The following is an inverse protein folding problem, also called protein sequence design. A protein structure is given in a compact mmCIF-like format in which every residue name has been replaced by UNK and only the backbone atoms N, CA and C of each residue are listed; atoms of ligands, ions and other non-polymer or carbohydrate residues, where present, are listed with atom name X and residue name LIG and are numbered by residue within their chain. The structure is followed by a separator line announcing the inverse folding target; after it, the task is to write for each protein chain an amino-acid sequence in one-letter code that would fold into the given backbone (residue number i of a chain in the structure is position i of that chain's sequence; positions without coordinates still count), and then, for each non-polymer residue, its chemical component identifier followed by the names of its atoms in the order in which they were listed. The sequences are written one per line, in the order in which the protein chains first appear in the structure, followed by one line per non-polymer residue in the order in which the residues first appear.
data_IF_012118153255
#
_entry.id   IF_012118153255
#
_cell.length_a   1.000
_cell.length_b   1.000
_cell.length_c   1.000
_cell.angle_alpha   90.00
_cell.angle_beta   90.00
_cell.angle_gamma   90.00
#
_symmetry.space_group_name_H-M   'P 1'
#
loop_
_entity.id
_entity.type
_entity.pdbx_description
1 polymer ?
#
# COMPACT_ATOMS: atom_id res chain seq x y z
N UNK A 1 -3.43 3.30 8.06
CA UNK A 1 -2.06 3.96 8.00
C UNK A 1 -0.80 3.44 8.78
N UNK A 2 -1.09 2.78 9.97
CA UNK A 2 -0.04 1.84 10.55
C UNK A 2 0.85 0.76 9.76
N UNK A 3 -0.42 0.07 9.07
CA UNK A 3 -0.19 -1.18 7.91
C UNK A 3 0.79 -0.18 6.83
N UNK A 4 0.41 0.26 6.43
CA UNK A 4 0.92 1.13 5.35
C UNK A 4 2.50 1.80 5.60
N UNK A 5 2.35 2.16 6.75
CA UNK A 5 3.95 2.61 7.29
C UNK A 5 4.53 1.97 7.76
N UNK A 6 4.37 0.38 8.15
CA UNK A 6 5.21 -0.87 8.01
C UNK A 6 5.78 -1.24 6.78
N UNK A 7 4.64 -1.12 5.58
CA UNK A 7 5.28 -1.23 4.21
C UNK A 7 6.54 -0.51 3.81
N UNK A 8 6.40 1.03 4.37
CA UNK A 8 7.21 1.90 3.93
C UNK A 8 8.78 1.32 4.41
N UNK A 9 8.47 1.00 6.35
CA UNK A 9 9.50 0.72 6.73
C UNK A 9 10.49 -0.44 5.80
N UNK A 10 9.79 -1.41 5.32
CA UNK A 10 10.06 -2.85 4.76
C UNK A 10 10.67 -2.63 3.50
N UNK A 11 10.19 -1.88 2.73
CA UNK A 11 10.83 -1.12 1.76
C UNK A 11 12.48 -0.38 2.00
N UNK A 12 12.10 0.69 2.99
CA UNK A 12 13.48 1.26 3.56
C UNK A 12 14.22 0.19 4.14
N UNK A 13 14.12 -0.88 4.50
CA UNK A 13 15.31 -1.99 4.83
C UNK A 13 15.57 -2.98 4.22
N UNK A 14 15.14 -3.00 2.63
CA UNK A 14 15.04 -3.54 2.07
C UNK A 14 16.67 -2.43 0.90
N UNK A 15 16.50 -1.51 1.32
CA UNK A 15 17.69 -0.12 0.73
C UNK A 15 16.67 0.63 -0.20
N UNK A 16 15.65 0.31 -0.92
CA UNK A 16 14.62 1.18 -2.31
C UNK A 16 13.72 1.88 -1.47
N UNK A 17 15.00 3.21 -1.02
CA UNK A 17 14.49 4.69 -0.29
C UNK A 17 13.67 5.29 -0.86
N UNK A 18 13.66 5.44 -2.53
CA UNK A 18 13.06 5.85 -3.23
C UNK A 18 11.42 5.66 -3.15
N UNK A 19 11.52 4.05 -3.06
CA UNK A 19 9.69 3.51 -3.16
C UNK A 19 9.28 3.88 -1.43
N UNK A 20 10.22 3.59 -0.46
CA UNK A 20 9.60 4.17 0.86
C UNK A 20 9.29 4.88 0.90
N UNK A 21 9.76 5.86 0.57
CA UNK A 21 9.36 7.70 0.65
C UNK A 21 7.92 7.83 -0.16
N UNK A 22 8.11 7.25 -1.51
CA UNK A 22 6.97 7.71 -2.15
C UNK A 22 5.46 6.45 -1.84
N UNK A 23 5.95 5.86 -0.94
CA UNK A 23 4.68 4.79 -0.34
C UNK A 23 3.94 5.66 0.69
N UNK A 24 4.88 6.66 1.74
CA UNK A 24 4.88 7.90 2.50
C UNK A 24 3.90 8.53 1.91
N UNK A 25 4.47 9.31 1.24
CA UNK A 25 4.00 10.29 0.62
C UNK A 25 2.06 9.90 -0.21
N UNK A 26 2.56 9.40 -1.27
CA UNK A 26 1.44 9.26 -1.88
C UNK A 26 0.53 8.21 -1.23
N UNK A 27 0.59 6.96 -0.32
CA UNK A 27 -0.17 6.37 0.09
C UNK A 27 -0.93 7.05 1.36
N UNK A 28 0.03 7.47 2.09
CA UNK A 28 -0.63 7.99 3.56
C UNK A 28 -0.85 9.66 3.62
N UNK A 29 0.29 10.18 2.93
CA UNK A 29 -0.15 11.45 2.19
C UNK A 29 -1.25 11.92 1.51
N UNK A 30 -1.50 11.26 0.74
CA UNK A 30 -2.73 11.46 -0.33
C UNK A 30 -3.77 10.68 -0.12
N UNK A 31 -3.23 9.36 -0.51
CA UNK A 31 -4.48 8.67 -1.03
C UNK A 31 -5.36 8.08 0.37
N UNK A 32 -4.51 8.19 1.62
CA UNK A 32 -5.47 8.33 2.70
C UNK A 32 -6.49 9.23 3.25
N UNK A 33 -5.79 10.15 3.00
CA UNK A 33 -6.12 11.49 3.23
C UNK A 33 -7.62 11.55 2.60
N UNK A 34 -7.65 11.43 1.19
CA UNK A 34 -8.47 11.96 0.16
C UNK A 34 -9.62 10.56 0.54
N UNK A 35 -9.52 9.22 1.04
CA UNK A 35 -10.46 8.46 1.50
C UNK A 35 -10.92 8.95 2.84
N UNK A 36 -10.16 9.29 3.76
CA UNK A 36 -10.80 9.67 5.10
C UNK A 36 -12.10 11.06 4.69
N UNK A 37 -11.11 12.12 3.81
CA UNK A 37 -12.38 13.20 3.37
C UNK A 37 -13.59 12.29 2.44
N UNK A 38 -13.49 11.55 1.36
CA UNK A 38 -14.49 11.47 0.96
C UNK A 38 -15.22 9.73 2.16
N UNK A 39 -15.15 9.70 2.89
CA UNK A 39 -15.92 9.03 3.95
C UNK A 39 -16.53 9.84 4.76
N UNK A 40 -15.50 10.83 5.12
CA UNK A 40 -16.08 12.13 6.17
C UNK A 40 -17.96 12.58 5.31
N UNK A 41 -17.53 12.91 4.31
CA UNK A 41 -18.22 13.62 3.49
C UNK A 41 -19.87 13.06 2.65
N UNK A 42 -19.77 11.20 2.53
CA UNK A 42 -20.31 10.73 2.42
C UNK A 42 -21.39 10.36 3.52
N UNK A 43 -21.21 10.72 4.37
CA UNK A 43 -22.33 9.90 5.61
C UNK A 43 -22.44 8.55 5.69
N UNK A 44 -21.18 7.52 5.60
CA UNK A 44 -21.80 6.51 5.44
C UNK A 44 -21.93 6.31 7.13
N UNK A 45 -23.58 5.83 6.48
CA UNK A 45 -23.72 4.94 7.88
C UNK A 45 -23.12 3.83 8.56
N UNK A 46 -22.28 4.32 9.42
CA UNK A 46 -21.63 2.71 10.01
C UNK A 46 -23.00 1.92 10.13
N UNK A 47 -23.11 0.97 9.13
CA UNK A 47 -24.59 0.25 9.36
C UNK A 47 -24.03 -0.23 10.92
N UNK A 48 -25.86 0.02 11.47
CA UNK A 48 -26.10 -1.04 12.69
C UNK A 48 -25.33 -2.09 12.62
N UNK A 49 -24.14 -2.17 13.49
CA UNK A 49 -23.10 -3.44 14.04
C UNK A 49 -24.41 -4.75 14.14
N UNK A 50 -24.65 -5.37 12.88
CA UNK A 50 -25.38 -6.50 13.18
C UNK A 50 -24.33 -7.79 13.94
N UNK A 51 -24.42 -7.75 15.13
CA UNK A 51 -23.47 -8.35 16.77
C UNK A 51 -22.91 -9.59 15.95
N UNK A 52 -21.73 -9.54 14.67
CA UNK A 52 -20.91 -10.26 14.44
C UNK A 52 -20.33 -10.94 15.50
N UNK A 53 -21.12 -11.35 16.48
CA UNK A 53 -20.42 -11.76 17.73
C UNK A 53 -20.34 -13.17 17.68
N UNK A 54 -19.58 -13.56 16.97
CA UNK A 54 -19.15 -15.25 17.02
C UNK A 54 -18.73 -15.64 18.16
N UNK A 55 -19.38 -16.23 18.76
CA UNK A 55 -19.92 -16.65 20.46
C UNK A 55 -18.29 -17.91 20.50
N UNK A 56 -17.68 -18.16 19.29
CA UNK A 56 -16.37 -18.61 19.71
C UNK A 56 -15.04 -17.62 19.41
N UNK A 57 -14.52 -16.83 20.03
CA UNK A 57 -13.12 -16.06 19.20
C UNK A 57 -12.16 -16.92 19.95
N UNK A 58 -12.18 -18.08 20.61
CA UNK A 58 -10.88 -18.89 21.06
C UNK A 58 -10.73 -19.70 19.55
N UNK A 59 -11.54 -20.16 18.79
CA UNK A 59 -10.90 -21.03 17.54
C UNK A 59 -10.59 -20.20 16.17
N UNK A 60 -10.68 -18.55 15.71
CA UNK A 60 -9.64 -17.84 15.31
C UNK A 60 -8.55 -17.66 15.58
N UNK A 61 -8.76 -17.18 16.87
CA UNK A 61 -7.13 -17.29 17.75
C UNK A 61 -6.46 -18.50 17.84
N UNK A 62 -7.01 -19.59 18.24
CA UNK A 62 -5.92 -20.86 17.76
C UNK A 62 -5.33 -20.98 16.50
N UNK A 63 -6.50 -20.71 15.37
CA UNK A 63 -5.92 -20.81 14.06
C UNK A 63 -4.86 -19.49 13.46
N UNK A 64 -5.25 -18.40 13.97
CA UNK A 64 -4.17 -17.42 13.75
C UNK A 64 -2.89 -17.74 14.28
N UNK A 65 -2.60 -18.02 15.73
CA UNK A 65 -1.67 -17.74 16.21
C UNK A 65 -0.83 -19.47 15.75
N UNK A 66 -1.46 -20.24 15.03
CA UNK A 66 -0.69 -21.82 14.48
C UNK A 66 -0.31 -21.18 13.14
N UNK A 67 -1.03 -20.44 12.46
CA UNK A 67 -0.40 -20.39 11.21
C UNK A 67 0.59 -19.21 11.62
N UNK A 68 0.62 -18.18 12.23
CA UNK A 68 1.75 -17.20 12.58
C UNK A 68 3.01 -18.19 13.40
N UNK A 69 2.67 -19.38 14.21
CA UNK A 69 4.12 -20.32 14.25
C UNK A 69 4.45 -20.47 13.45
N UNK A 70 3.86 -21.35 12.67
CA UNK A 70 4.03 -22.40 11.31
C UNK A 70 4.81 -21.63 10.15
N UNK A 71 4.50 -20.04 9.80
CA UNK A 71 4.84 -19.21 9.19
C UNK A 71 6.31 -18.72 9.48
N UNK A 72 6.33 -18.04 10.85
CA UNK A 72 7.41 -17.57 11.54
C UNK A 72 8.98 -19.27 11.35
N UNK A 73 8.27 -20.10 11.99
CA UNK A 73 9.15 -20.79 12.24
C UNK A 73 9.65 -21.18 10.00
N UNK A 74 8.66 -21.26 9.58
CA UNK A 74 8.96 -21.67 8.00
C UNK A 74 10.33 -20.51 7.32
N UNK A 75 10.02 -19.10 7.84
CA UNK A 75 10.79 -18.22 7.68
C UNK A 75 12.25 -18.13 8.34
N UNK A 76 12.46 -18.40 9.50
CA UNK A 76 13.70 -18.90 10.10
C UNK A 76 14.67 -20.11 9.89
N UNK A 77 14.13 -21.24 9.51
CA UNK A 77 14.26 -21.83 9.17
C UNK A 77 14.96 -22.36 8.17
N UNK A 78 14.29 -21.35 6.63
CA UNK A 78 14.86 -20.90 5.62
C UNK A 78 15.78 -19.96 5.24
N UNK A 79 16.10 -19.06 6.13
CA UNK A 79 16.82 -18.15 6.33
C UNK A 79 17.84 -18.02 7.56
N UNK A 80 17.74 -19.17 7.76
CA UNK A 80 19.31 -19.89 8.92
C UNK A 80 20.72 -20.03 8.14
N UNK A 81 21.14 -18.70 8.12
CA UNK A 81 22.47 -18.88 7.51
C UNK A 81 23.17 -18.27 6.61
N UNK A 82 21.98 -17.61 5.81
CA UNK A 82 22.11 -17.07 4.90
C UNK A 82 22.54 -15.11 5.10
N UNK A 83 23.62 -15.19 4.48
CA UNK A 83 24.54 -13.95 4.63
C UNK A 83 23.13 -12.90 4.16
N UNK A 84 22.75 -11.97 4.53
CA UNK A 84 21.87 -10.93 3.99
C UNK A 84 23.27 -10.21 2.78
N UNK A 85 22.43 -10.32 1.26
CA UNK A 85 23.37 -9.75 0.46
C UNK A 85 23.92 -7.95 0.90
N UNK A 86 24.70 -7.29 0.35
CA UNK A 86 25.11 -6.19 0.33
C UNK A 86 24.23 -5.99 -0.16
N UNK A 87 23.52 -4.65 0.79
CA UNK A 87 23.15 -3.54 0.37
C UNK A 87 23.24 -2.79 -0.75
N UNK A 88 22.39 -3.27 -1.95
CA UNK A 88 22.55 -2.43 -3.16
C UNK A 88 21.39 -1.18 -3.43
N UNK A 89 21.86 0.13 -1.85
CA UNK A 89 20.83 1.18 -2.03
C UNK A 89 20.67 1.64 -3.51
N UNK A 90 19.42 1.08 -3.60
CA UNK A 90 18.78 1.56 -4.94
C UNK A 90 18.53 3.10 -4.59
N UNK A 91 19.50 3.72 -5.36
CA UNK A 91 19.30 5.34 -4.81
C UNK A 91 18.13 5.86 -6.09
N UNK A 92 17.74 7.39 -5.83
CA UNK A 92 16.81 7.77 -6.73
C UNK A 92 16.84 7.51 -8.39
N UNK A 93 18.40 8.04 -8.23
CA UNK A 93 19.07 8.15 -9.70
C UNK A 93 19.03 6.79 -10.62
N UNK A 94 18.76 5.86 -10.33
CA UNK A 94 19.07 4.46 -11.01
C UNK A 94 17.31 3.99 -10.94
N UNK A 95 16.30 4.39 -10.45
CA UNK A 95 14.90 4.52 -10.31
C UNK A 95 14.71 5.26 -11.53
N UNK A 96 15.31 6.35 -11.69
CA UNK A 96 15.05 7.31 -12.80
C UNK A 96 15.28 6.87 -13.88
N UNK A 97 16.68 7.01 -14.05
CA UNK A 97 17.34 6.13 -15.39
C UNK A 97 16.49 5.12 -15.84
N UNK A 98 16.24 3.96 -15.04
CA UNK A 98 15.09 2.84 -15.47
C UNK A 98 13.96 2.92 -15.66
N UNK A 99 13.50 3.93 -15.17
CA UNK A 99 12.00 4.59 -16.27
C UNK A 99 12.10 5.12 -16.89
N UNK A 100 13.08 6.16 -16.92
CA UNK A 100 13.29 7.00 -18.74
C UNK A 100 13.79 6.30 -19.65
N UNK A 101 15.08 4.80 -19.30
CA UNK A 101 15.29 3.78 -20.54
C UNK A 101 14.31 2.86 -20.43
N UNK A 102 14.32 1.78 -20.27
CA UNK A 102 13.83 0.26 -20.44
C UNK A 102 12.29 0.92 -19.93
N UNK A 103 11.75 1.29 -19.39
CA UNK A 103 10.61 1.43 -18.62
C UNK A 103 9.66 3.03 -19.12
N UNK A 104 9.95 3.55 -19.90
CA UNK A 104 9.68 4.72 -21.12
C UNK A 104 8.34 4.83 -21.30
N UNK A 105 7.89 3.41 -21.76
CA UNK A 105 6.37 2.87 -22.39
C UNK A 105 5.03 2.78 -21.10
N UNK A 106 5.65 2.14 -20.05
CA UNK A 106 4.66 2.07 -19.19
C UNK A 106 4.49 3.09 -18.50
N UNK A 107 5.82 3.84 -18.36
CA UNK A 107 5.57 5.39 -17.29
C UNK A 107 4.78 6.36 -18.36
N UNK A 108 4.27 6.47 -19.51
CA UNK A 108 3.97 7.13 -20.52
C UNK A 108 2.21 7.03 -20.25
N UNK A 109 2.38 5.35 -20.46
CA UNK A 109 0.46 4.95 -20.42
C UNK A 109 0.24 5.08 -19.27
N UNK A 110 0.87 5.13 -18.19
CA UNK A 110 0.46 5.64 -16.49
C UNK A 110 0.29 7.03 -16.54
N UNK A 111 1.24 7.74 -17.16
CA UNK A 111 0.99 9.25 -16.90
C UNK A 111 -0.49 9.77 -18.08
N UNK A 112 -0.98 9.23 -18.89
CA UNK A 112 -2.34 8.91 -19.65
C UNK A 112 -3.22 8.94 -19.02
N UNK A 113 -3.50 7.29 -18.40
CA UNK A 113 -3.98 6.86 -17.42
C UNK A 113 -4.41 8.09 -16.26
N UNK A 114 -3.45 8.30 -15.22
CA UNK A 114 -3.67 9.50 -14.40
C UNK A 114 -4.47 10.75 -14.93
N UNK A 115 -3.90 11.14 -16.07
CA UNK A 115 -4.90 12.63 -16.91
C UNK A 115 -6.40 11.94 -17.47
N UNK A 116 -6.03 10.99 -17.44
CA UNK A 116 -8.30 10.25 -18.09
C UNK A 116 -8.60 10.19 -16.96
N UNK A 117 -8.11 9.90 -15.63
CA UNK A 117 -8.82 9.99 -14.58
C UNK A 117 -9.15 11.07 -13.57
N UNK A 118 -8.36 11.69 -14.02
CA UNK A 118 -8.26 13.58 -13.67
C UNK A 118 -9.25 13.78 -14.12
N UNK A 119 -9.62 13.89 -15.34
CA UNK A 119 -10.55 14.60 -16.47
C UNK A 119 -11.77 13.75 -15.97
N UNK A 120 -12.32 12.67 -15.73
CA UNK A 120 -13.14 11.73 -15.42
C UNK A 120 -13.66 12.02 -13.96
N UNK A 121 -12.81 11.98 -12.88
CA UNK A 121 -13.08 12.59 -11.86
C UNK A 121 -13.79 13.87 -11.77
N UNK A 122 -13.31 15.00 -12.65
CA UNK A 122 -13.27 16.48 -12.59
C UNK A 122 -15.31 16.50 -13.23
N UNK A 123 -15.45 15.39 -14.64
CA UNK A 123 -16.93 15.37 -15.33
C UNK A 123 -17.20 14.90 -14.20
N UNK A 124 -17.60 13.67 -13.62
CA UNK A 124 -18.18 13.28 -12.78
C UNK A 124 -18.79 14.24 -11.49
N UNK A 125 -17.59 14.97 -11.15
CA UNK A 125 -17.75 16.24 -9.67
C UNK A 125 -18.62 17.38 -10.18
N UNK A 126 -18.92 17.72 -11.67
CA UNK A 126 -19.55 18.60 -12.32
C UNK A 126 -20.66 18.23 -12.18
N UNK A 127 -21.29 19.60 -11.36
CA UNK A 127 -23.09 19.56 -11.22
C UNK A 127 -23.42 20.51 -12.53
N UNK A 128 -24.48 19.63 -13.12
CA UNK A 128 -25.27 20.08 -14.06
C UNK A 128 -26.01 21.15 -13.45
N UNK A 129 -25.50 22.14 -14.25
CA UNK A 129 -26.59 24.02 -13.99
C UNK A 129 -27.53 23.80 -14.44
N UNK A 130 -28.13 23.25 -14.78
CA UNK A 130 -30.00 23.52 -15.31
C UNK A 130 -30.39 24.79 -15.17
#
# INVERSE_FOLDING_TARGET
VLVLAGVAGQFLLLGAEFVGVTQILVYIGAVIVLLLFGVMLTKASIGDEENINMPNRVLPAVIGTLMFAVMSYSIIDSYRGEELPKETVTNAARVSDSIFSDFIIPFEAVSVLLLAALIGAVVIARKEVA
#
